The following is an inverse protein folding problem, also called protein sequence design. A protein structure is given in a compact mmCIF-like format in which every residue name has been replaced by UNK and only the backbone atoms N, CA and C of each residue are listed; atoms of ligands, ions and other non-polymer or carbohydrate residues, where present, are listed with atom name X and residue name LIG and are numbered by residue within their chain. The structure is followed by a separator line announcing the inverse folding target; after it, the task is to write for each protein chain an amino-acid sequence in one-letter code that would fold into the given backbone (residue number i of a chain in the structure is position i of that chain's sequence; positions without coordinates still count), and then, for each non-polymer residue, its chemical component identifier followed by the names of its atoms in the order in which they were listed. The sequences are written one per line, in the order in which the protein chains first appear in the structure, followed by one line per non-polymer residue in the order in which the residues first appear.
data_IF_870741903550
#
_entry.id   IF_870741903550
#
_cell.length_a   1.000
_cell.length_b   1.000
_cell.length_c   1.000
_cell.angle_alpha   90.00
_cell.angle_beta   90.00
_cell.angle_gamma   90.00
#
_symmetry.space_group_name_H-M   'P 1'
#
loop_
_entity.id
_entity.type
_entity.pdbx_description
1 polymer ?
#
# COMPACT_ATOMS: atom_id res chain seq x y z
N UNK A 1 12.60 4.64 -1.10
CA UNK A 1 12.17 4.36 -1.73
C UNK A 1 10.44 3.95 -1.54
N UNK A 2 9.67 3.91 -2.58
CA UNK A 2 8.05 3.20 -2.01
C UNK A 2 7.99 2.10 -2.30
N UNK A 3 7.47 1.30 -1.91
CA UNK A 3 7.39 -0.28 -2.72
C UNK A 3 6.03 -0.32 -3.00
N UNK A 4 5.56 -1.01 -4.25
CA UNK A 4 4.08 -0.64 -4.78
C UNK A 4 4.05 -2.20 -5.56
N UNK A 5 2.83 -2.37 -4.62
CA UNK A 5 2.00 -4.18 -5.45
C UNK A 5 0.70 -3.65 -6.32
N UNK A 6 1.09 -4.46 -7.21
CA UNK A 6 0.09 -4.37 -8.79
C UNK A 6 -1.12 -4.87 -8.52
N UNK A 7 -1.92 -4.92 -9.51
CA UNK A 7 -3.28 -5.82 -9.40
C UNK A 7 -2.50 -7.84 -10.06
N UNK A 8 -1.73 -7.32 -10.99
CA UNK A 8 -1.24 -8.63 -11.70
C UNK A 8 -0.57 -9.33 -10.27
N UNK A 9 0.02 -8.81 -9.38
CA UNK A 9 0.50 -9.98 -8.15
C UNK A 9 2.11 -9.17 -8.09
N UNK A 10 2.67 -8.23 -9.55
CA UNK A 10 4.14 -7.91 -8.92
C UNK A 10 4.34 -6.59 -8.25
N UNK A 11 5.34 -6.90 -8.08
CA UNK A 11 5.71 -5.96 -6.46
C UNK A 11 7.28 -4.88 -7.47
N UNK A 12 6.94 -3.61 -6.98
CA UNK A 12 8.19 -2.65 -7.65
C UNK A 12 8.63 -1.93 -6.61
N UNK A 13 10.11 -1.64 -6.18
CA UNK A 13 10.05 -0.35 -6.03
C UNK A 13 10.81 1.03 -6.74
N UNK A 14 9.88 1.97 -6.59
CA UNK A 14 9.50 3.32 -7.06
C UNK A 14 10.49 4.60 -6.50
N UNK A 15 10.98 5.12 -7.58
CA UNK A 15 12.31 6.03 -6.72
C UNK A 15 11.10 7.27 -6.39
N UNK A 16 11.59 7.87 -5.84
CA UNK A 16 10.53 9.11 -5.21
C UNK A 16 10.57 10.26 -6.33
N UNK A 17 11.38 10.48 -7.11
CA UNK A 17 11.33 11.23 -8.33
C UNK A 17 10.05 10.87 -9.06
N UNK A 18 9.52 9.85 -9.34
CA UNK A 18 8.61 9.23 -9.78
C UNK A 18 7.05 9.84 -9.09
N UNK A 19 7.43 10.52 -8.31
CA UNK A 19 6.02 11.13 -7.06
C UNK A 19 5.89 12.95 -7.36
N UNK A 20 4.82 13.03 -8.26
CA UNK A 20 5.28 14.37 -9.19
C UNK A 20 3.75 15.12 -8.67
N UNK A 21 2.83 14.37 -8.02
CA UNK A 21 1.48 14.91 -7.59
C UNK A 21 1.85 15.46 -6.14
N UNK A 22 1.18 16.98 -5.95
CA UNK A 22 1.68 17.12 -4.73
C UNK A 22 0.33 17.06 -3.98
N UNK A 23 -0.27 16.88 -2.74
CA UNK A 23 -1.14 17.13 -1.62
C UNK A 23 -0.95 17.56 -0.23
N UNK A 24 -1.36 19.24 0.16
CA UNK A 24 -1.26 19.85 1.38
C UNK A 24 -0.07 19.81 1.54
N UNK A 25 0.80 19.85 0.39
CA UNK A 25 2.85 20.06 0.67
C UNK A 25 3.25 19.01 0.22
N UNK A 26 3.15 17.71 0.35
CA UNK A 26 3.61 16.50 0.36
C UNK A 26 3.38 15.90 -1.10
N UNK A 27 4.33 15.89 -1.65
CA UNK A 27 4.73 14.84 -3.11
C UNK A 27 4.17 13.24 -2.47
N UNK A 28 3.07 13.16 -3.93
CA UNK A 28 2.07 12.08 -3.42
C UNK A 28 2.10 10.86 -4.31
N UNK A 29 1.45 9.56 -3.87
CA UNK A 29 1.14 8.43 -4.89
C UNK A 29 -0.36 8.07 -4.57
N UNK A 30 -0.82 8.28 -5.55
CA UNK A 30 -2.22 7.53 -5.53
C UNK A 30 -2.22 6.17 -6.00
N UNK A 31 -2.52 5.59 -5.06
CA UNK A 31 -3.18 4.53 -4.61
C UNK A 31 -4.37 3.99 -5.49
N UNK A 32 -4.41 3.31 -6.84
CA UNK A 32 -5.50 2.92 -7.43
C UNK A 32 -6.06 1.49 -7.28
N UNK A 33 -6.97 1.26 -7.19
CA UNK A 33 -7.78 -0.17 -7.11
C UNK A 33 -7.09 -1.51 -7.50
N UNK A 34 -6.96 -1.83 -6.98
CA UNK A 34 -5.98 -3.34 -6.80
C UNK A 34 -4.42 -3.31 -6.74
N UNK A 35 -4.24 -1.83 -6.28
CA UNK A 35 -3.20 -1.80 -5.47
C UNK A 35 -2.62 -1.63 -3.83
N UNK A 36 -1.60 -1.88 -3.71
CA UNK A 36 -0.79 -1.09 -2.14
C UNK A 36 0.27 -0.58 -2.63
N UNK A 37 0.59 0.16 -1.72
CA UNK A 37 2.04 0.56 -1.17
C UNK A 37 2.68 0.71 0.24
N UNK A 38 3.99 0.62 0.12
CA UNK A 38 4.63 0.73 1.60
C UNK A 38 5.87 1.18 1.61
N UNK A 39 6.10 2.30 2.39
CA UNK A 39 7.05 3.31 2.79
C UNK A 39 7.61 3.65 4.07
N UNK A 40 8.28 4.25 4.46
CA UNK A 40 8.92 5.16 5.16
C UNK A 40 8.54 6.50 5.36
N UNK A 41 8.38 7.59 6.54
CA UNK A 41 7.93 8.74 6.54
C UNK A 41 9.43 9.10 6.07
N UNK A 42 10.16 8.81 6.56
CA UNK A 42 11.50 9.59 5.68
C UNK A 42 11.78 10.11 4.41
N UNK A 43 10.59 9.78 3.91
CA UNK A 43 10.41 9.36 2.47
C UNK A 43 10.24 10.62 1.72
N UNK A 44 9.08 11.18 2.70
CA UNK A 44 8.40 12.54 2.53
C UNK A 44 6.81 12.27 1.77
N UNK A 45 6.80 11.04 1.18
CA UNK A 45 5.61 10.93 0.16
C UNK A 45 3.98 10.47 0.77
N UNK A 46 3.54 11.39 0.72
CA UNK A 46 2.05 10.94 0.77
C UNK A 46 1.23 9.98 0.39
N UNK A 47 0.25 9.40 0.68
CA UNK A 47 -0.30 7.73 0.30
C UNK A 47 -1.70 8.45 0.69
N UNK A 48 -2.56 8.66 -0.68
CA UNK A 48 -3.74 8.78 -1.43
C UNK A 48 -4.52 7.78 -2.10
N UNK A 49 -5.58 8.04 -1.80
CA UNK A 49 -6.72 6.99 -2.85
C UNK A 49 -7.81 7.53 -2.98
N UNK A 50 -8.88 7.33 -3.93
CA UNK A 50 -10.08 8.25 -3.76
C UNK A 50 -11.07 6.69 -3.67
N UNK A 51 -12.18 6.65 -2.91
CA UNK A 51 -13.03 5.54 -2.71
C UNK A 51 -14.63 6.00 -3.00
N UNK A 52 -15.37 4.87 -3.62
CA UNK A 52 -16.55 4.79 -4.23
C UNK A 52 -17.09 3.55 -3.29
N UNK A 53 -17.62 2.57 -3.79
CA UNK A 53 -17.82 1.81 -2.76
C UNK A 53 -16.92 0.46 -2.67
N UNK A 54 -15.66 1.01 -3.07
CA UNK A 54 -14.40 -0.01 -2.48
C UNK A 54 -13.74 0.24 -1.26
N UNK A 55 -12.72 -0.53 -0.89
CA UNK A 55 -12.59 -0.01 0.60
C UNK A 55 -10.85 -0.16 0.46
N UNK A 56 -10.37 0.92 1.14
CA UNK A 56 -8.63 0.89 1.60
C UNK A 56 -8.32 0.59 3.45
N UNK A 57 -7.31 0.15 3.80
CA UNK A 57 -7.10 -0.31 4.82
C UNK A 57 -5.90 0.54 4.76
N UNK A 58 -5.37 1.25 6.33
CA UNK A 58 -4.14 1.72 6.33
C UNK A 58 -3.61 0.95 7.44
N UNK A 59 -2.29 1.12 7.83
CA UNK A 59 -1.23 0.62 8.49
C UNK A 59 -0.27 1.80 9.14
N UNK A 60 0.47 1.54 10.18
CA UNK A 60 1.55 2.27 10.26
C UNK A 60 2.00 1.80 11.57
N UNK A 61 3.08 1.30 11.42
CA UNK A 61 4.35 0.99 12.54
C UNK A 61 4.70 2.30 13.16
N UNK A 62 4.25 2.53 14.20
CA UNK A 62 4.86 3.76 14.89
C UNK A 62 6.23 3.94 15.46
N UNK A 63 6.61 2.65 15.73
CA UNK A 63 8.04 2.38 16.04
C UNK A 63 9.32 2.24 14.36
N UNK A 64 9.08 1.48 13.74
CA UNK A 64 9.57 1.91 12.48
C UNK A 64 9.18 2.62 11.38
N UNK A 65 8.07 3.46 11.94
CA UNK A 65 7.79 4.85 11.04
C UNK A 65 7.63 4.42 9.86
N UNK A 66 7.13 3.26 9.49
CA UNK A 66 6.50 2.60 7.85
C UNK A 66 5.26 2.77 8.03
N UNK A 67 4.58 2.96 6.73
CA UNK A 67 3.10 3.41 6.90
C UNK A 67 3.07 2.31 5.42
N UNK A 68 1.60 1.68 5.24
CA UNK A 68 1.11 0.55 4.48
C UNK A 68 -0.13 1.19 3.76
N UNK A 69 -0.93 1.36 2.91
CA UNK A 69 -2.02 1.66 2.09
C UNK A 69 -1.90 0.27 0.93
N UNK A 70 -3.32 0.05 1.24
CA UNK A 70 -3.64 -1.09 0.11
C UNK A 70 -5.38 -0.01 -0.56
N UNK A 71 -5.65 -0.42 -1.54
CA UNK A 71 -7.49 -0.18 -1.88
C UNK A 71 -7.53 -1.51 -2.99
N UNK A 72 -8.59 -2.01 -2.38
CA UNK A 72 -9.52 -3.26 -2.61
C UNK A 72 -10.52 -3.04 -3.44
N UNK A 73 -10.93 -3.60 -4.18
CA UNK A 73 -12.47 -3.93 -5.08
C UNK A 73 -13.76 -4.40 -4.37
N UNK A 74 -12.78 -5.58 -3.80
CA UNK A 74 -13.76 -7.11 -3.49
C UNK A 74 -13.86 -8.21 -2.23
N UNK A 75 -14.16 -8.11 -1.53
CA UNK A 75 -14.06 -8.54 -0.29
C UNK A 75 -12.44 -10.16 -0.08
N UNK A 76 -13.57 -11.26 -0.93
CA UNK A 76 -12.36 -12.27 -1.20
C UNK A 76 -12.77 -12.87 -2.22
N UNK A 77 -12.63 -14.25 -2.42
CA UNK A 77 -12.63 -15.00 -3.72
C UNK A 77 -12.77 -16.41 -3.30
N UNK A 78 -13.41 -17.14 -3.86
CA UNK A 78 -13.12 -18.53 -3.53
C UNK A 78 -12.33 -19.52 -4.87
N UNK A 79 -11.63 -18.53 -5.65
CA UNK A 79 -11.11 -18.86 -6.60
C UNK A 79 -9.21 -18.80 -5.82
N UNK A 80 -8.43 -19.17 -6.04
CA UNK A 80 -7.07 -19.11 -5.83
C UNK A 80 -6.22 -18.22 -6.31
N UNK A 81 -6.65 -17.52 -7.41
CA UNK A 81 -6.03 -16.50 -8.29
C UNK A 81 -5.66 -15.50 -7.33
N UNK A 82 -4.44 -15.18 -7.34
CA UNK A 82 -3.66 -14.13 -6.35
C UNK A 82 -3.70 -12.62 -6.66
N UNK A 83 -4.83 -12.17 -6.82
CA UNK A 83 -5.20 -10.87 -7.70
C UNK A 83 -5.76 -10.23 -6.77
N UNK A 84 -4.81 -8.77 -6.44
CA UNK A 84 -4.76 -7.58 -5.63
C UNK A 84 -5.99 -7.06 -5.40
N UNK A 85 -6.73 -6.72 -6.43
CA UNK A 85 -8.20 -6.53 -6.36
C UNK A 85 -9.14 -7.38 -5.25
N UNK A 86 -8.52 -8.54 -4.49
CA UNK A 86 -9.40 -9.15 -3.67
C UNK A 86 -8.62 -8.81 -2.31
N UNK A 87 -9.42 -8.37 -1.27
CA UNK A 87 -8.72 -7.88 0.04
C UNK A 87 -8.42 -8.84 0.77
N UNK A 88 -8.23 -9.75 1.02
CA UNK A 88 -7.30 -10.66 1.98
C UNK A 88 -6.11 -10.76 0.99
N UNK A 89 -6.06 -10.99 -0.12
CA UNK A 89 -4.78 -11.07 -0.73
C UNK A 89 -4.10 -9.88 -0.60
N UNK A 90 -4.46 -8.50 -0.96
CA UNK A 90 -4.38 -7.31 -0.72
C UNK A 90 -3.62 -6.78 0.33
N UNK A 91 -3.77 -7.41 1.65
CA UNK A 91 -3.69 -6.72 2.98
C UNK A 91 -2.07 -8.19 3.38
N UNK A 92 -2.66 -9.16 2.97
CA UNK A 92 -1.75 -9.85 3.42
C UNK A 92 -0.28 -9.99 2.27
N UNK A 93 0.03 -9.48 1.40
CA UNK A 93 0.91 -9.14 0.37
C UNK A 93 1.33 -7.95 0.91
N UNK A 94 0.61 -7.01 1.29
CA UNK A 94 0.62 -5.39 1.56
C UNK A 94 1.85 -5.46 2.95
N UNK A 95 1.22 -6.57 4.03
CA UNK A 95 1.47 -7.08 5.41
C UNK A 95 3.26 -7.42 5.40
N UNK A 96 3.15 -8.34 4.65
CA UNK A 96 4.64 -8.69 3.91
C UNK A 96 5.66 -8.03 3.53
N UNK A 97 5.22 -7.10 3.18
CA UNK A 97 6.12 -6.43 2.62
C UNK A 97 6.71 -5.38 3.87
N UNK A 98 5.63 -4.83 4.58
CA UNK A 98 5.65 -3.98 6.07
C UNK A 98 6.83 -5.19 7.06
N UNK A 99 6.66 -6.05 6.72
CA UNK A 99 7.23 -6.81 7.80
C UNK A 99 8.85 -7.23 6.78
N UNK A 100 8.62 -7.21 5.74
CA UNK A 100 10.09 -7.38 5.52
C UNK A 100 11.18 -6.09 5.62
N UNK A 101 10.23 -5.06 5.90
CA UNK A 101 10.79 -3.56 6.32
C UNK A 101 10.99 -3.27 7.98
N UNK A 102 11.10 -4.97 8.71
CA UNK A 102 11.04 -4.70 10.34
C UNK A 102 9.74 -4.33 11.10
N UNK A 103 8.77 -4.21 10.44
CA UNK A 103 7.34 -4.10 11.47
C UNK A 103 6.96 -4.96 12.02
N UNK A 104 6.16 -4.77 12.91
CA UNK A 104 5.80 -6.06 13.99
C UNK A 104 4.06 -5.56 14.09
N UNK A 105 3.47 -6.51 14.42
CA UNK A 105 2.11 -6.40 14.62
C UNK A 105 1.57 -5.53 15.72
N UNK A 106 2.22 -5.98 16.71
CA UNK A 106 2.42 -5.05 18.41
C UNK A 106 2.39 -3.58 18.05
N UNK A 107 2.88 -3.02 16.79
CA UNK A 107 3.67 -1.60 17.39
C UNK A 107 2.42 -0.80 15.51
N UNK A 108 1.66 -1.63 15.26
CA UNK A 108 0.96 -1.25 13.93
C UNK A 108 -0.65 -0.88 14.64
#
# INVERSE_FOLDING_TARGET
MIIIGHKDGSIEKASNTRFTQQIKGYNAHTIIGGEFAVGKDNEEIAFKTLLGSCVAIMFYDKVQKVKGMNHFLLPTTKNSNEDMKYGLYSVEAMLNEMYKLGCRKENM
#
